data_IF_314882502398
#
_entry.id   IF_314882502398
#
_cell.length_a   1.000
_cell.length_b   1.000
_cell.length_c   1.000
_cell.angle_alpha   90.00
_cell.angle_beta   90.00
_cell.angle_gamma   90.00
#
_symmetry.space_group_name_H-M   'P 1'
#
loop_
_entity.id
_entity.type
_entity.pdbx_description
1 polymer ?
#
# COMPACT_ATOMS: atom_id res chain seq x y z
N UNK A 1 49.91 -18.01 -12.80
CA UNK A 1 49.91 -16.46 -12.74
C UNK A 1 48.47 -16.30 -13.90
N UNK A 2 48.74 -16.62 -14.86
CA UNK A 2 47.66 -15.86 -16.01
C UNK A 2 46.24 -16.23 -16.14
N UNK A 3 46.40 -17.31 -15.12
CA UNK A 3 45.02 -17.69 -14.69
C UNK A 3 44.08 -17.52 -13.66
N UNK A 4 45.07 -17.44 -12.82
CA UNK A 4 44.31 -16.60 -11.36
C UNK A 4 43.92 -15.01 -11.36
N UNK A 5 44.80 -14.72 -12.75
CA UNK A 5 44.48 -12.94 -12.89
C UNK A 5 43.09 -12.88 -13.94
N UNK A 6 42.94 -14.03 -14.79
CA UNK A 6 41.77 -14.25 -15.67
C UNK A 6 40.48 -14.18 -14.96
N UNK A 7 40.53 -15.61 -13.51
CA UNK A 7 39.28 -15.42 -12.91
C UNK A 7 39.10 -14.00 -11.61
N UNK A 8 40.10 -13.54 -11.45
CA UNK A 8 40.09 -12.14 -10.56
C UNK A 8 39.06 -10.88 -11.30
N UNK A 9 39.54 -11.18 -12.68
CA UNK A 9 39.11 -9.57 -13.58
C UNK A 9 37.52 -10.77 -13.97
N UNK A 10 36.84 -11.21 -13.72
CA UNK A 10 35.58 -11.40 -14.16
C UNK A 10 34.70 -11.72 -13.24
N UNK A 11 35.52 -12.14 -12.20
CA UNK A 11 35.20 -12.92 -10.54
C UNK A 11 34.51 -10.85 -9.76
N UNK A 12 35.54 -10.02 -9.66
CA UNK A 12 35.14 -8.82 -9.43
C UNK A 12 34.14 -7.74 -9.69
N UNK A 13 33.96 -8.01 -11.06
CA UNK A 13 33.07 -6.95 -11.92
C UNK A 13 31.19 -8.25 -11.59
N UNK A 14 31.38 -8.88 -11.11
CA UNK A 14 30.22 -9.74 -10.84
C UNK A 14 30.03 -9.92 -8.82
N UNK A 15 30.95 -9.92 -8.06
CA UNK A 15 30.86 -9.46 -6.75
C UNK A 15 30.39 -7.67 -6.77
N UNK A 16 30.88 -6.82 -7.64
CA UNK A 16 30.21 -5.38 -7.23
C UNK A 16 28.48 -5.37 -8.01
N UNK A 17 28.11 -6.32 -8.71
CA UNK A 17 26.94 -6.05 -9.57
C UNK A 17 26.03 -6.56 -8.63
N UNK A 18 26.59 -7.06 -7.34
CA UNK A 18 25.58 -7.67 -6.17
C UNK A 18 25.32 -6.96 -5.17
N UNK A 19 26.20 -6.04 -5.53
CA UNK A 19 25.40 -5.19 -4.09
C UNK A 19 24.77 -3.98 -3.97
N UNK A 20 24.38 -3.66 -4.59
CA UNK A 20 22.79 -2.02 -4.84
C UNK A 20 21.41 -3.04 -4.94
N UNK A 21 21.11 -4.17 -4.57
CA UNK A 21 19.48 -3.95 -4.85
C UNK A 21 19.36 -3.53 -3.24
N UNK A 22 18.77 -2.56 -3.32
CA UNK A 22 18.48 -1.41 -1.81
C UNK A 22 17.10 -2.55 -1.69
N UNK A 23 17.37 -2.97 -0.67
CA UNK A 23 15.99 -3.87 0.02
C UNK A 23 15.11 -2.83 0.93
N UNK A 24 14.53 -2.58 -0.15
CA UNK A 24 13.20 -1.34 0.97
C UNK A 24 12.09 -2.54 1.00
N UNK A 25 11.67 -2.53 2.11
CA UNK A 25 11.15 -3.29 3.23
C UNK A 25 9.66 -2.83 3.74
N UNK A 26 7.96 -2.55 3.47
CA UNK A 26 7.55 -2.11 4.25
C UNK A 26 6.57 -3.36 4.79
N UNK A 27 5.96 -3.15 5.91
CA UNK A 27 4.93 -4.31 6.43
C UNK A 27 3.90 -3.34 7.00
N UNK A 28 2.70 -4.14 7.16
CA UNK A 28 1.62 -3.36 7.72
C UNK A 28 0.65 -4.56 8.43
N UNK A 29 0.29 -4.18 9.48
CA UNK A 29 -0.82 -5.30 10.26
C UNK A 29 -1.94 -4.21 10.26
N UNK A 30 -2.73 -4.95 10.19
CA UNK A 30 -4.35 -4.04 10.82
C UNK A 30 -5.14 -5.15 11.72
N UNK A 31 -5.55 -4.73 12.64
CA UNK A 31 -6.84 -5.32 13.89
C UNK A 31 -7.85 -4.50 13.70
N UNK A 32 -9.13 -5.09 13.15
CA UNK A 32 -10.65 -4.77 13.45
C UNK A 32 -10.36 -4.54 15.14
N UNK A 33 -11.70 -3.74 14.89
CA UNK A 33 -12.08 -3.29 16.52
C UNK A 33 -12.97 -4.73 17.34
N UNK A 34 -13.53 -5.57 16.86
CA UNK A 34 -13.63 -6.67 17.62
C UNK A 34 -12.83 -7.75 17.30
N UNK A 35 -11.64 -7.54 16.81
CA UNK A 35 -10.60 -8.48 16.47
C UNK A 35 -9.58 -7.88 18.09
N UNK A 36 -9.91 -7.07 18.50
CA UNK A 36 -8.63 -6.50 19.42
C UNK A 36 -9.06 -6.58 20.54
N UNK A 37 -8.44 -6.73 22.08
CA UNK A 37 -9.39 -6.75 23.53
C UNK A 37 -9.87 -5.98 23.98
N UNK A 38 -9.63 -4.45 23.38
CA UNK A 38 -10.08 -3.23 24.46
C UNK A 38 -10.99 -2.22 23.44
N UNK A 39 -11.33 -3.32 21.96
CA UNK A 39 -12.13 -2.17 21.09
C UNK A 39 -11.49 -1.55 20.39
N UNK A 40 -10.06 -1.23 20.19
CA UNK A 40 -9.75 -0.46 19.24
C UNK A 40 -9.90 -0.99 17.67
N UNK A 41 -9.19 0.06 16.75
CA UNK A 41 -8.52 -0.59 15.53
C UNK A 41 -7.38 0.02 15.52
N UNK A 42 -6.15 -0.86 15.08
CA UNK A 42 -5.05 -1.02 15.42
C UNK A 42 -3.94 -0.83 13.84
N UNK A 43 -3.58 0.05 13.90
CA UNK A 43 -2.56 -0.64 12.69
C UNK A 43 -1.46 -0.73 13.17
N UNK A 44 -0.26 -1.22 12.64
CA UNK A 44 1.67 -1.19 12.79
C UNK A 44 1.82 -0.66 11.33
N UNK A 45 2.78 -0.05 11.24
CA UNK A 45 3.81 0.13 10.17
C UNK A 45 5.02 0.34 10.56
N UNK A 46 6.12 -0.47 9.59
CA UNK A 46 7.08 -0.48 9.45
C UNK A 46 7.46 -0.05 8.05
N UNK A 47 8.44 0.70 8.15
CA UNK A 47 9.31 1.18 6.74
C UNK A 47 10.55 0.95 6.98
N UNK A 48 11.49 -0.40 6.37
CA UNK A 48 12.63 -0.52 6.22
C UNK A 48 13.26 0.05 4.87
N UNK A 49 14.06 1.00 5.50
CA UNK A 49 14.75 0.99 4.30
C UNK A 49 16.36 1.88 5.02
N UNK A 50 17.53 1.43 4.28
CA UNK A 50 18.85 1.75 4.94
C UNK A 50 19.11 3.21 5.28
N UNK A 51 18.81 4.36 4.19
CA UNK A 51 18.96 5.82 4.38
C UNK A 51 17.50 6.25 5.65
N UNK A 52 16.91 5.60 5.77
CA UNK A 52 15.71 6.31 6.44
C UNK A 52 15.91 6.51 7.92
N UNK A 53 16.55 7.24 8.21
CA UNK A 53 16.71 8.01 9.48
C UNK A 53 15.69 9.09 9.93
N UNK A 54 14.86 9.22 9.91
CA UNK A 54 13.90 10.41 10.18
C UNK A 54 13.16 10.28 12.03
N UNK A 55 13.65 11.26 12.36
CA UNK A 55 12.73 12.22 13.42
C UNK A 55 11.03 12.18 13.23
N UNK A 56 10.36 12.14 14.54
CA UNK A 56 8.69 12.45 14.42
C UNK A 56 8.44 13.71 13.96
N UNK A 57 7.56 13.11 12.45
CA UNK A 57 7.10 14.21 11.55
C UNK A 57 6.39 15.35 12.27
N UNK A 58 5.85 16.45 12.37
CA UNK A 58 4.94 16.72 12.81
C UNK A 58 4.49 17.96 11.84
N UNK A 59 3.35 17.87 11.45
CA UNK A 59 2.54 18.80 10.36
C UNK A 59 1.45 19.90 11.44
N UNK A 60 1.65 20.88 11.57
CA UNK A 60 0.78 21.54 12.74
C UNK A 60 -0.35 21.92 11.88
N UNK A 61 -1.79 22.26 12.57
CA UNK A 61 -2.93 22.44 11.94
C UNK A 61 -2.55 23.93 11.66
N UNK A 62 -3.74 24.69 10.53
CA UNK A 62 -3.94 25.65 10.13
C UNK A 62 -5.31 25.81 9.36
N UNK A 63 -4.86 27.08 9.14
CA UNK A 63 -6.21 28.06 8.66
C UNK A 63 -5.24 28.92 7.40
N UNK A 64 -5.78 28.59 6.57
CA UNK A 64 -5.64 28.86 4.75
C UNK A 64 -6.47 29.88 4.41
N UNK A 65 -5.28 31.42 3.60
CA UNK A 65 -6.21 32.04 2.99
C UNK A 65 -6.92 31.51 1.58
N UNK A 66 -7.70 32.15 1.20
CA UNK A 66 -8.47 31.91 -0.09
C UNK A 66 -7.16 31.94 -1.25
N UNK A 67 -7.47 31.01 -2.11
CA UNK A 67 -5.89 30.50 -3.38
C UNK A 67 -4.93 30.41 -2.59
N UNK A 68 -4.56 30.03 -1.43
CA UNK A 68 -3.45 29.47 -1.26
C UNK A 68 -3.02 28.33 -1.60
N UNK A 69 -1.48 28.29 -2.14
CA UNK A 69 -1.52 26.69 -2.94
C UNK A 69 -0.23 26.18 -1.78
N UNK A 70 -0.68 24.48 -2.07
CA UNK A 70 0.43 23.70 -1.26
C UNK A 70 1.74 23.10 -2.46
N UNK A 71 2.40 23.37 -1.98
CA UNK A 71 4.00 22.67 -2.68
C UNK A 71 3.77 21.16 -2.37
N UNK A 72 4.10 20.09 -3.67
CA UNK A 72 4.28 19.52 -3.28
C UNK A 72 5.32 18.44 -3.79
N UNK A 73 6.07 17.95 -2.98
CA UNK A 73 7.40 17.70 -3.02
C UNK A 73 7.61 15.77 -2.78
N UNK A 74 8.06 15.48 -3.79
CA UNK A 74 8.69 13.85 -3.77
C UNK A 74 8.96 13.20 -2.06
N UNK A 75 8.29 12.48 -1.93
CA UNK A 75 8.52 11.61 -0.24
C UNK A 75 10.13 11.59 -0.07
N UNK A 76 10.06 10.69 -1.03
CA UNK A 76 11.57 10.07 -0.87
C UNK A 76 12.93 11.21 -1.41
N UNK A 77 12.73 11.88 -2.56
CA UNK A 77 14.40 12.48 -3.14
C UNK A 77 13.71 13.61 -3.19
N UNK A 78 13.18 14.45 -2.68
CA UNK A 78 12.84 15.75 -2.48
C UNK A 78 12.34 16.38 -3.64
N UNK A 79 12.31 15.91 -4.53
CA UNK A 79 12.03 16.71 -5.74
C UNK A 79 10.68 17.02 -5.76
N UNK A 80 10.77 18.71 -6.04
CA UNK A 80 9.34 19.54 -6.30
C UNK A 80 8.49 18.96 -8.10
N UNK A 81 7.12 18.47 -7.22
CA UNK A 81 6.47 17.82 -8.61
C UNK A 81 5.08 18.92 -8.62
N UNK A 82 4.88 19.90 -8.05
CA UNK A 82 4.16 21.22 -8.23
C UNK A 82 3.00 21.69 -7.48
N UNK A 83 2.10 21.74 -7.65
CA UNK A 83 1.53 22.44 -6.88
C UNK A 83 -0.14 22.21 -6.79
N UNK A 84 -0.86 21.99 -5.41
CA UNK A 84 -2.05 21.85 -5.41
C UNK A 84 -2.61 23.02 -4.94
N UNK A 85 -4.49 22.94 -4.83
CA UNK A 85 -4.73 24.10 -3.51
C UNK A 85 -4.59 23.77 -2.27
N UNK A 86 -4.78 24.62 -1.48
CA UNK A 86 -4.62 24.71 0.20
C UNK A 86 -6.11 24.72 -0.10
N UNK A 87 -6.50 23.11 1.49
CA UNK A 87 -7.61 23.45 2.06
C UNK A 87 -7.73 24.49 3.19
N UNK A 88 -8.90 25.07 3.37
CA UNK A 88 -9.32 26.31 3.75
C UNK A 88 -8.63 25.63 5.74
N UNK A 89 -8.70 24.75 5.93
CA UNK A 89 -8.26 24.03 7.20
C UNK A 89 -7.74 23.18 7.17
N UNK A 90 -6.32 22.87 7.71
CA UNK A 90 -5.74 21.44 8.02
C UNK A 90 -5.60 20.95 9.53
N UNK A 91 -5.55 19.89 9.49
CA UNK A 91 -5.41 19.21 10.83
C UNK A 91 -4.14 19.00 11.26
N UNK A 92 -3.90 18.98 12.66
CA UNK A 92 -2.41 18.09 13.58
C UNK A 92 -2.59 16.68 12.89
N UNK A 93 -1.24 16.74 12.34
CA UNK A 93 -0.64 15.42 11.97
C UNK A 93 0.57 15.19 12.62
N UNK A 94 1.12 13.95 13.00
CA UNK A 94 2.16 14.10 13.78
C UNK A 94 2.18 12.19 13.10
N UNK A 95 3.79 12.01 12.72
CA UNK A 95 4.00 10.79 12.19
C UNK A 95 2.56 10.32 10.93
N UNK A 96 2.39 9.35 11.34
CA UNK A 96 1.33 8.80 10.24
C UNK A 96 -0.39 8.58 10.85
N UNK A 97 -0.66 9.48 11.77
CA UNK A 97 -2.15 9.39 12.54
C UNK A 97 -2.22 11.09 12.70
N UNK A 98 -3.56 11.57 12.59
CA UNK A 98 -3.84 12.90 13.06
C UNK A 98 -4.65 12.96 14.24
N UNK A 99 -4.86 14.42 14.82
CA UNK A 99 -5.48 14.89 15.30
C UNK A 99 -7.28 13.97 16.02
N UNK A 100 -7.97 13.41 14.70
CA UNK A 100 -9.25 12.87 14.39
C UNK A 100 -8.73 11.05 14.93
N UNK A 101 -7.58 10.89 15.11
CA UNK A 101 -7.00 9.30 15.26
C UNK A 101 -7.38 8.51 13.87
N UNK A 102 -7.37 9.12 12.44
CA UNK A 102 -7.48 8.82 11.31
C UNK A 102 -5.75 8.78 10.97
N UNK A 103 -5.51 7.07 10.89
CA UNK A 103 -4.26 6.84 9.86
C UNK A 103 -3.60 5.87 9.38
N UNK A 104 -3.12 6.69 8.36
CA UNK A 104 -2.66 5.87 6.81
C UNK A 104 -1.30 5.52 7.14
N UNK A 105 -1.07 4.85 6.52
CA UNK A 105 0.18 3.70 6.94
C UNK A 105 0.12 2.56 4.66
N UNK A 106 1.41 2.74 4.32
CA UNK A 106 1.31 2.35 3.00
C UNK A 106 2.67 0.79 2.97
N UNK A 107 2.50 0.20 1.84
CA UNK A 107 3.24 -0.73 1.27
C UNK A 107 3.60 -0.44 -0.17
N UNK A 108 4.59 -0.11 -0.58
CA UNK A 108 5.11 -0.28 -2.14
C UNK A 108 5.04 -1.67 -2.27
N UNK A 109 4.21 -2.06 -3.82
CA UNK A 109 4.53 -3.37 -4.32
C UNK A 109 4.71 -3.44 -5.78
N UNK A 110 5.11 -1.94 -6.55
CA UNK A 110 5.69 -2.31 -7.92
C UNK A 110 3.87 -2.13 -8.59
N UNK A 111 3.75 -3.14 -9.26
CA UNK A 111 3.30 -3.79 -10.24
C UNK A 111 3.73 -3.71 -11.96
N UNK A 112 2.52 -3.27 -12.56
CA UNK A 112 3.26 -3.07 -13.57
C UNK A 112 3.83 -1.76 -13.60
N UNK A 113 5.44 -1.92 -14.34
CA UNK A 113 5.71 -0.49 -14.95
C UNK A 113 5.67 0.32 -15.94
N UNK A 114 4.50 -0.17 -16.67
CA UNK A 114 4.07 0.55 -17.58
C UNK A 114 3.06 1.39 -17.27
N UNK A 115 2.64 1.80 -15.99
CA UNK A 115 1.35 1.68 -15.90
C UNK A 115 2.02 3.51 -14.55
N UNK A 116 3.64 3.46 -14.48
CA UNK A 116 3.65 4.67 -13.68
C UNK A 116 3.57 5.59 -14.28
N UNK A 117 2.88 6.97 -13.69
CA UNK A 117 2.97 8.21 -14.64
C UNK A 117 3.99 8.94 -13.71
N UNK A 118 5.31 9.34 -14.69
CA UNK A 118 5.91 10.30 -13.71
C UNK A 118 5.81 12.11 -13.82
N UNK A 119 4.37 12.18 -14.79
CA UNK A 119 4.13 13.23 -14.96
C UNK A 119 3.01 13.56 -13.66
N UNK A 120 2.75 13.16 -12.95
CA UNK A 120 1.58 13.14 -11.89
C UNK A 120 2.15 14.31 -10.71
N UNK A 121 1.38 14.83 -9.95
CA UNK A 121 2.16 15.58 -8.85
C UNK A 121 2.31 15.28 -7.58
N UNK A 122 1.16 14.11 -7.17
CA UNK A 122 1.06 13.43 -6.19
C UNK A 122 1.43 11.92 -6.17
N UNK A 123 2.98 11.88 -5.14
CA UNK A 123 3.35 10.69 -4.98
C UNK A 123 2.63 10.12 -3.56
N UNK A 124 2.94 8.48 -3.04
CA UNK A 124 2.11 8.15 -2.04
C UNK A 124 2.60 8.55 -0.67
N UNK A 125 3.72 9.27 -0.53
CA UNK A 125 3.68 10.25 0.86
C UNK A 125 3.22 11.67 1.14
N UNK A 126 3.41 12.33 -0.07
CA UNK A 126 2.79 13.32 0.02
C UNK A 126 1.12 13.17 0.05
N UNK A 127 1.07 12.11 -0.75
CA UNK A 127 -0.63 11.79 -0.62
C UNK A 127 -1.65 11.31 0.70
N UNK A 128 -0.53 10.65 1.38
CA UNK A 128 -1.14 10.31 2.91
C UNK A 128 -0.87 11.77 3.57
N UNK A 129 0.39 12.51 3.66
CA UNK A 129 0.02 13.51 4.73
C UNK A 129 -1.24 14.49 4.46
N UNK A 130 -1.38 14.83 2.75
CA UNK A 130 -2.27 15.38 2.94
C UNK A 130 -3.53 15.33 2.84
N UNK A 131 -3.91 13.90 2.79
CA UNK A 131 -5.34 13.41 3.18
C UNK A 131 -5.38 13.32 4.52
N UNK A 132 -4.27 12.99 5.38
CA UNK A 132 -4.12 12.96 7.20
C UNK A 132 -4.34 14.62 7.63
N UNK A 133 -4.20 15.52 6.76
CA UNK A 133 -3.95 17.22 6.97
C UNK A 133 -6.03 17.72 6.29
N UNK A 134 -6.56 16.71 5.54
CA UNK A 134 -7.96 17.33 5.51
C UNK A 134 -9.25 15.90 5.73
N UNK A 135 -8.77 14.83 5.99
CA UNK A 135 -10.11 14.09 6.74
C UNK A 135 -9.63 14.03 7.60
N UNK A 136 -11.07 13.21 8.49
CA UNK A 136 -11.56 13.30 10.07
C UNK A 136 -11.83 11.74 9.97
N UNK A 137 -12.02 10.45 9.00
CA UNK A 137 -12.48 9.58 9.21
C UNK A 137 -11.84 8.17 7.58
N UNK A 138 -11.53 7.33 7.67
CA UNK A 138 -10.99 6.33 6.83
C UNK A 138 -11.82 6.78 5.41
N UNK A 139 -13.35 6.88 5.44
CA UNK A 139 -14.03 6.83 4.40
C UNK A 139 -13.82 8.48 3.76
N UNK A 140 -13.69 9.50 4.50
CA UNK A 140 -13.30 11.37 3.81
C UNK A 140 -11.37 10.82 3.88
N UNK A 141 -10.97 10.09 3.72
CA UNK A 141 -9.23 9.95 3.76
C UNK A 141 -9.29 9.41 2.02
N UNK A 142 -10.23 8.30 2.17
CA UNK A 142 -10.18 7.81 0.72
C UNK A 142 -10.86 8.46 -0.19
N UNK A 143 -11.93 9.49 -0.02
CA UNK A 143 -12.53 10.16 -1.00
C UNK A 143 -11.52 11.74 -1.43
N UNK A 144 -10.70 11.95 -0.13
CA UNK A 144 -9.77 12.86 -0.32
C UNK A 144 -8.49 12.46 -1.73
N UNK A 145 -8.22 11.71 -1.22
CA UNK A 145 -6.95 10.61 -1.70
C UNK A 145 -7.27 10.53 -3.55
N UNK A 146 -8.23 9.67 -3.32
CA UNK A 146 -8.75 9.27 -4.90
C UNK A 146 -8.95 10.79 -5.51
N UNK A 147 -10.07 11.73 -5.28
CA UNK A 147 -10.26 12.71 -5.92
C UNK A 147 -8.87 14.00 -6.37
N UNK A 148 -7.85 13.19 -5.28
CA UNK A 148 -6.70 14.81 -5.59
C UNK A 148 -5.85 13.87 -6.99
N UNK A 149 -5.67 12.18 -6.84
CA UNK A 149 -5.03 11.92 -7.87
C UNK A 149 -5.88 11.93 -9.22
N UNK A 150 -6.81 11.82 -9.12
CA UNK A 150 -7.95 11.60 -10.42
C UNK A 150 -7.75 12.95 -11.13
N UNK A 151 -7.38 14.03 -10.62
CA UNK A 151 -7.57 15.74 -10.83
C UNK A 151 -5.91 15.66 -11.36
N UNK A 152 -5.05 15.70 -9.84
CA UNK A 152 -3.34 15.53 -10.40
C UNK A 152 -2.62 15.16 -10.66
N UNK A 153 -3.13 13.76 -10.66
CA UNK A 153 -2.19 12.18 -11.19
C UNK A 153 -1.29 11.80 -10.21
N UNK A 154 -1.26 10.83 -10.20
CA UNK A 154 -0.41 9.74 -9.16
C UNK A 154 0.84 9.39 -10.31
N UNK A 155 1.91 9.97 -9.60
CA UNK A 155 3.23 9.20 -9.48
C UNK A 155 4.17 8.54 -9.27
N UNK A 156 3.95 7.66 -8.08
CA UNK A 156 4.27 6.39 -7.88
C UNK A 156 4.46 5.21 -8.40
N UNK A 157 4.77 4.06 -7.81
CA UNK A 157 4.62 2.85 -8.27
C UNK A 157 3.50 2.24 -7.99
N UNK A 158 2.69 1.12 -7.56
CA UNK A 158 2.12 0.58 -7.12
C UNK A 158 1.99 0.39 -5.62
N UNK A 159 0.86 0.64 -5.17
CA UNK A 159 1.17 0.92 -3.52
C UNK A 159 0.08 0.48 -3.12
N UNK A 160 -0.18 -0.08 -1.80
CA UNK A 160 -0.98 -0.34 -0.64
C UNK A 160 -0.99 0.34 0.37
N UNK A 161 -2.45 0.79 0.37
CA UNK A 161 -2.57 1.76 2.06
C UNK A 161 -3.51 0.85 2.96
N UNK A 162 -3.13 0.86 4.22
CA UNK A 162 -3.44 0.79 5.27
C UNK A 162 -4.30 2.45 5.77
N UNK A 163 -5.75 2.55 5.92
CA UNK A 163 -6.44 3.43 6.00
C UNK A 163 -7.25 3.49 7.04
N UNK A 164 -7.27 3.94 8.73
CA UNK A 164 -7.61 3.17 9.99
C UNK A 164 -8.31 4.53 10.35
N UNK A 165 -9.54 4.87 11.06
CA UNK A 165 -10.47 5.39 11.69
C UNK A 165 -10.37 4.58 13.34
N UNK A 166 -11.50 5.39 13.99
CA UNK A 166 -11.98 4.55 15.09
C UNK A 166 -12.64 3.25 15.34
N UNK A 167 -13.42 3.52 14.26
CA UNK A 167 -14.82 2.43 13.70
C UNK A 167 -14.30 1.54 12.99
N UNK A 168 -13.46 1.97 11.66
CA UNK A 168 -13.21 0.98 10.68
C UNK A 168 -11.77 0.65 9.88
N UNK A 169 -11.87 0.21 9.56
CA UNK A 169 -10.30 -0.53 8.66
C UNK A 169 -10.58 -0.86 7.10
N UNK A 170 -9.45 0.11 6.27
CA UNK A 170 -9.55 -0.38 5.15
C UNK A 170 -8.46 -0.59 4.38
N UNK A 171 -8.22 -1.38 3.53
CA UNK A 171 -6.83 -1.43 2.71
C UNK A 171 -7.21 -1.23 0.94
N UNK A 172 -6.64 -0.04 0.45
CA UNK A 172 -6.71 0.39 -0.49
C UNK A 172 -5.45 -0.10 -1.47
N UNK A 173 -5.72 0.25 -3.02
CA UNK A 173 -5.08 -0.96 -4.15
C UNK A 173 -4.75 0.44 -4.66
N UNK A 174 -3.56 1.19 -4.90
CA UNK A 174 -3.86 2.06 -6.36
C UNK A 174 -2.25 2.28 -7.16
N UNK A 175 -3.10 2.82 -8.44
CA UNK A 175 -1.50 2.99 -9.56
C UNK A 175 -2.25 3.33 -10.32
N UNK A 176 -1.13 4.23 -10.95
CA UNK A 176 -1.53 5.10 -12.45
C UNK A 176 -1.77 4.09 -13.67
N UNK A 177 -2.34 4.87 -14.63
CA UNK A 177 -2.62 4.66 -16.28
C UNK A 177 -1.91 5.10 -17.42
N UNK A 178 -0.29 4.64 -16.53
CA UNK A 178 1.08 5.11 -18.10
C UNK A 178 1.46 6.99 -18.03
N UNK A 179 2.57 6.53 -18.83
CA UNK A 179 3.03 7.90 -18.84
C UNK A 179 2.23 9.07 -19.24
N UNK A 180 2.09 10.16 -18.50
CA UNK A 180 1.29 11.35 -19.44
C UNK A 180 -0.08 11.47 -19.38
N UNK A 181 -0.58 10.17 -18.56
CA UNK A 181 -2.26 10.02 -18.83
C UNK A 181 -3.04 10.94 -17.46
N UNK A 182 -2.36 10.98 -16.59
CA UNK A 182 -2.93 11.64 -15.04
C UNK A 182 -3.94 10.70 -14.39
N UNK A 183 -4.08 9.72 -15.12
CA UNK A 183 -5.00 8.79 -14.97
C UNK A 183 -4.51 7.60 -13.79
N UNK A 184 -5.81 6.94 -12.83
CA UNK A 184 -5.70 6.25 -12.44
C UNK A 184 -6.59 5.29 -11.67
N UNK A 185 -5.98 4.09 -11.64
CA UNK A 185 -7.10 2.81 -11.33
C UNK A 185 -6.75 2.66 -9.93
N UNK A 186 -8.32 2.21 -9.07
CA UNK A 186 -7.85 2.05 -7.52
C UNK A 186 -8.87 1.35 -7.13
N UNK A 187 -8.66 0.34 -5.41
CA UNK A 187 -9.99 -0.43 -5.21
C UNK A 187 -9.90 -0.55 -3.86
N UNK A 188 -10.49 -0.31 -3.26
CA UNK A 188 -10.83 0.01 -1.65
C UNK A 188 -11.71 -1.00 -0.82
N UNK A 189 -10.91 -1.91 -0.15
CA UNK A 189 -11.93 -2.60 0.47
C UNK A 189 -11.92 -2.47 2.15
N UNK A 190 -12.85 -2.50 2.85
CA UNK A 190 -13.42 -2.36 4.13
C UNK A 190 -13.50 -3.82 4.76
N UNK A 191 -12.39 -3.82 6.03
CA UNK A 191 -11.80 -4.85 6.27
C UNK A 191 -12.61 -4.99 7.41
N UNK A 192 -13.37 -6.68 7.88
CA UNK A 192 -14.61 -6.53 8.76
C UNK A 192 -13.91 -6.56 10.24
N UNK A 193 -14.59 -5.90 11.02
CA UNK A 193 -14.64 -5.65 12.25
C UNK A 193 -13.88 -6.70 13.12
N UNK A 194 -13.96 -8.03 12.83
CA UNK A 194 -13.56 -9.00 13.98
C UNK A 194 -12.54 -9.90 12.93
N UNK A 195 -11.69 -9.33 12.09
CA UNK A 195 -11.06 -9.94 11.53
C UNK A 195 -9.71 -9.01 11.54
N UNK A 196 -8.44 -9.98 11.12
CA UNK A 196 -6.78 -8.96 10.76
C UNK A 196 -6.50 -8.72 10.10
N UNK A 197 -6.06 -8.32 9.02
CA UNK A 197 -5.14 -8.29 7.49
C UNK A 197 -3.80 -7.60 7.88
N UNK A 198 -3.01 -8.25 6.81
CA UNK A 198 -1.78 -7.46 6.79
C UNK A 198 -1.11 -7.65 5.36
N UNK A 199 -0.40 -6.38 4.69
CA UNK A 199 0.10 -6.43 3.42
C UNK A 199 1.53 -6.08 3.58
N UNK A 200 2.75 -6.75 3.05
CA UNK A 200 3.96 -6.29 2.61
C UNK A 200 5.01 -6.26 1.34
N UNK A 201 4.85 -4.89 0.62
CA UNK A 201 5.23 -4.69 -0.63
C UNK A 201 4.76 -5.68 -1.97
N UNK A 202 3.72 -6.30 -1.53
CA UNK A 202 2.90 -7.31 -2.54
C UNK A 202 1.48 -6.56 -2.75
N UNK A 203 0.84 -6.68 -3.46
CA UNK A 203 -0.92 -6.66 -3.93
C UNK A 203 -1.63 -7.80 -3.13
N UNK A 204 -2.45 -7.44 -1.92
CA UNK A 204 -3.23 -8.47 -1.85
C UNK A 204 -4.95 -8.67 -2.75
N UNK A 205 -4.95 -7.30 -2.44
CA UNK A 205 -6.60 -7.50 -3.14
C UNK A 205 -6.51 -8.64 -4.62
N UNK A 206 -7.82 -9.31 -4.27
CA UNK A 206 -7.84 -10.46 -5.40
C UNK A 206 -9.04 -10.14 -5.72
N UNK A 207 -10.25 -10.63 -5.99
CA UNK A 207 -11.62 -10.70 -6.50
C UNK A 207 -12.45 -10.09 -5.17
N UNK A 208 -13.02 -8.85 -5.94
CA UNK A 208 -13.98 -8.35 -4.58
C UNK A 208 -15.62 -7.83 -5.66
N UNK A 209 -16.43 -7.62 -4.95
CA UNK A 209 -17.71 -7.57 -5.78
C UNK A 209 -18.03 -5.91 -5.58
N UNK A 210 -18.13 -5.38 -6.70
CA UNK A 210 -18.68 -4.11 -7.19
C UNK A 210 -19.46 -3.41 -6.97
N UNK A 211 -20.67 -4.50 -6.42
CA UNK A 211 -22.15 -3.85 -6.03
C UNK A 211 -22.41 -4.01 -4.16
N UNK A 212 -21.15 -4.64 -3.84
CA UNK A 212 -21.41 -4.08 -2.31
C UNK A 212 -20.72 -2.51 -1.63
N UNK A 213 -21.68 -1.77 -2.40
CA UNK A 213 -21.07 -0.12 -1.80
C UNK A 213 -20.76 0.23 -0.47
N UNK A 214 -20.66 -0.34 0.13
CA UNK A 214 -20.45 -0.12 1.81
C UNK A 214 -19.46 -0.73 1.80
N UNK A 215 -19.01 -1.51 1.34
CA UNK A 215 -17.34 -2.49 2.11
C UNK A 215 -16.45 -2.05 0.75
N UNK A 216 -16.90 -1.91 -0.44
CA UNK A 216 -16.19 -1.77 -1.51
C UNK A 216 -16.36 -0.43 -2.07
N UNK A 217 -15.14 0.18 -2.34
CA UNK A 217 -15.03 1.22 -3.68
C UNK A 217 -13.90 0.79 -4.28
N UNK A 218 -14.41 1.83 -5.57
CA UNK A 218 -12.97 1.79 -6.44
C UNK A 218 -13.47 2.64 -7.73
N UNK A 219 -12.22 3.03 -8.54
CA UNK A 219 -12.17 4.04 -9.53
C UNK A 219 -13.15 3.55 -10.58
N UNK A 220 -13.61 4.19 -11.15
CA UNK A 220 -15.23 3.83 -12.74
C UNK A 220 -14.15 3.07 -13.55
N UNK A 221 -12.68 3.14 -13.86
CA UNK A 221 -12.43 2.96 -15.02
C UNK A 221 -11.34 1.19 -14.83
N UNK A 222 -11.99 0.62 -13.15
CA UNK A 222 -10.69 0.08 -12.60
C UNK A 222 -11.03 -1.66 -13.58
N UNK A 223 -11.80 -1.78 -14.27
CA UNK A 223 -12.12 -3.11 -15.41
C UNK A 223 -11.43 -2.74 -16.87
N UNK A 224 -12.79 -1.01 -16.80
CA UNK A 224 -12.66 -0.90 -18.57
C UNK A 224 -11.28 -0.63 -19.05
N UNK A 225 -10.32 0.04 -17.58
CA UNK A 225 -8.60 0.26 -18.41
C UNK A 225 -8.33 -1.02 -18.45
N UNK A 226 -8.51 -1.83 -17.67
CA UNK A 226 -7.68 -3.26 -17.85
C UNK A 226 -8.15 -4.29 -19.01
N UNK A 227 -9.50 -3.57 -19.35
CA UNK A 227 -10.06 -4.41 -21.45
C UNK A 227 -9.04 -3.19 -21.98
N UNK A 228 -9.18 -2.32 -22.24
CA UNK A 228 -8.66 -1.51 -22.83
C UNK A 228 -6.85 -1.95 -23.43
N UNK A 229 -6.35 -2.03 -22.19
CA UNK A 229 -4.69 -2.52 -22.59
C UNK A 229 -4.76 -4.05 -22.72
N UNK A 230 -6.04 -4.80 -22.75
CA UNK A 230 -5.96 -6.09 -23.24
C UNK A 230 -5.32 -7.20 -22.26
N UNK A 231 -5.00 -6.90 -20.69
CA UNK A 231 -4.98 -7.42 -19.41
C UNK A 231 -5.94 -8.38 -18.76
N UNK A 232 -7.15 -7.67 -19.35
CA UNK A 232 -8.28 -8.86 -18.83
C UNK A 232 -9.49 -8.51 -19.80
N UNK A 233 -9.79 -9.95 -20.00
CA UNK A 233 -10.91 -10.12 -20.94
C UNK A 233 -12.64 -10.82 -20.41
N UNK A 234 -12.32 -11.17 -19.28
CA UNK A 234 -13.60 -12.05 -18.28
C UNK A 234 -14.81 -11.31 -18.22
N UNK A 235 -15.64 -11.77 -17.84
CA UNK A 235 -16.88 -11.06 -16.58
C UNK A 235 -16.33 -10.28 -15.69
N UNK A 236 -17.23 -9.31 -15.36
CA UNK A 236 -16.84 -8.75 -14.34
C UNK A 236 -16.27 -8.99 -12.94
N UNK A 237 -17.09 -9.93 -12.65
CA UNK A 237 -17.15 -10.90 -11.42
C UNK A 237 -16.01 -12.10 -11.59
N UNK A 238 -15.20 -12.17 -12.48
CA UNK A 238 -14.00 -13.03 -12.29
C UNK A 238 -12.83 -11.96 -12.45
N UNK A 239 -13.15 -10.33 -12.16
CA UNK A 239 -11.72 -9.80 -12.30
C UNK A 239 -11.40 -10.02 -10.78
N UNK A 240 -9.55 -9.64 -10.86
CA UNK A 240 -9.03 -9.56 -9.53
C UNK A 240 -7.68 -8.48 -9.79
N UNK A 241 -7.79 -7.71 -8.93
CA UNK A 241 -6.97 -6.36 -9.10
C UNK A 241 -5.87 -6.73 -9.28
N UNK A 242 -5.06 -7.85 -8.11
CA UNK A 242 -3.90 -8.47 -8.42
C UNK A 242 -3.12 -9.29 -9.59
N UNK A 243 -3.60 -10.21 -9.96
CA UNK A 243 -3.62 -10.70 -10.91
C UNK A 243 -3.78 -10.28 -12.20
N UNK A 244 -4.13 -8.92 -12.45
CA UNK A 244 -4.48 -7.95 -13.63
C UNK A 244 -3.30 -6.92 -13.43
N UNK A 245 -2.82 -6.37 -12.33
CA UNK A 245 -2.18 -5.18 -12.05
C UNK A 245 -0.91 -5.53 -11.66
N UNK A 246 -0.98 -6.53 -10.86
CA UNK A 246 0.39 -6.79 -9.91
C UNK A 246 0.08 -8.36 -9.48
N UNK A 247 0.40 -9.02 -10.47
CA UNK A 247 0.41 -10.87 -10.55
C UNK A 247 2.10 -11.00 -9.23
N UNK A 248 1.21 -12.02 -8.41
CA UNK A 248 3.08 -12.33 -7.66
C UNK A 248 3.25 -13.25 -8.02
N UNK A 249 4.66 -12.53 -8.37
CA UNK A 249 5.99 -13.79 -8.56
C UNK A 249 6.77 -14.03 -7.41
N UNK A 250 7.61 -15.05 -7.66
CA UNK A 250 8.29 -15.61 -6.90
C UNK A 250 8.84 -14.90 -5.94
N UNK A 251 9.57 -13.55 -6.12
CA UNK A 251 10.10 -12.87 -5.03
C UNK A 251 9.00 -12.24 -3.84
N UNK A 252 7.69 -11.83 -4.99
CA UNK A 252 6.80 -11.51 -4.29
C UNK A 252 6.00 -12.04 -3.40
N UNK A 253 6.12 -13.35 -3.32
CA UNK A 253 5.39 -14.64 -2.56
C UNK A 253 6.34 -15.04 -1.01
N UNK A 254 7.77 -14.96 -1.73
CA UNK A 254 8.85 -16.09 -0.95
C UNK A 254 9.06 -14.09 0.13
N UNK A 255 9.49 -13.54 -0.67
CA UNK A 255 9.99 -11.89 0.31
C UNK A 255 8.64 -11.02 1.08
N UNK A 256 7.47 -11.08 0.87
CA UNK A 256 6.60 -9.88 0.82
C UNK A 256 5.42 -11.12 1.49
N UNK A 257 4.93 -11.79 0.87
CA UNK A 257 3.62 -12.52 1.12
C UNK A 257 3.74 -13.51 1.94
N UNK A 258 5.10 -13.66 2.52
CA UNK A 258 5.42 -14.64 3.76
C UNK A 258 5.11 -13.75 4.96
N UNK A 259 5.97 -12.61 5.29
CA UNK A 259 5.61 -11.42 6.01
C UNK A 259 4.16 -12.00 6.44
N UNK A 260 2.99 -11.34 5.62
CA UNK A 260 1.62 -11.61 5.90
C UNK A 260 1.47 -12.66 6.39
N UNK A 261 1.91 -14.21 5.77
CA UNK A 261 1.46 -15.60 6.35
C UNK A 261 2.23 -15.30 7.80
N UNK A 262 3.41 -15.22 8.32
CA UNK A 262 3.85 -15.38 9.54
C UNK A 262 2.77 -14.25 10.52
N UNK A 263 2.10 -13.32 10.33
CA UNK A 263 1.42 -12.93 11.26
C UNK A 263 0.21 -13.91 11.20
N UNK A 264 -0.54 -13.95 10.03
CA UNK A 264 -1.62 -14.70 9.88
C UNK A 264 -1.75 -16.03 11.03
N UNK A 265 -0.48 -16.79 10.52
CA UNK A 265 -0.13 -18.05 11.48
C UNK A 265 0.03 -18.24 12.65
N UNK A 266 0.77 -17.16 13.21
CA UNK A 266 0.76 -17.00 14.44
C UNK A 266 -1.06 -16.68 15.13
N UNK A 267 -1.86 -15.86 14.60
CA UNK A 267 -3.08 -15.78 15.29
C UNK A 267 -4.59 -16.80 15.06
N UNK A 268 -3.89 -17.47 13.58
CA UNK A 268 -5.36 -18.49 13.42
C UNK A 268 -4.44 -19.87 13.04
N UNK A 269 -5.04 -21.19 13.81
CA UNK A 269 -4.52 -22.50 13.65
C UNK A 269 -4.92 -23.00 12.01
N UNK A 270 -4.41 -23.62 12.03
CA UNK A 270 -4.13 -24.21 10.41
C UNK A 270 -3.78 -23.50 9.53
N UNK A 271 -3.25 -22.33 9.62
CA UNK A 271 -3.12 -21.36 8.40
C UNK A 271 -1.96 -22.04 7.72
N UNK A 272 -0.84 -22.80 8.80
CA UNK A 272 0.32 -23.34 7.50
C UNK A 272 -0.16 -23.96 6.44
N UNK A 273 -1.38 -24.36 6.45
CA UNK A 273 -1.90 -24.80 5.02
C UNK A 273 -1.26 -23.85 3.43
N UNK A 274 -1.05 -22.43 3.74
CA UNK A 274 -0.71 -21.66 2.78
C UNK A 274 0.71 -21.46 3.00
N UNK A 275 1.91 -22.23 3.86
CA UNK A 275 3.12 -22.57 3.71
C UNK A 275 3.61 -22.50 2.55
N UNK A 276 2.36 -23.59 1.27
CA UNK A 276 3.21 -23.67 0.05
C UNK A 276 3.25 -22.36 -0.85
N UNK A 277 2.22 -21.35 -0.24
CA UNK A 277 2.35 -20.16 -1.23
C UNK A 277 3.26 -19.27 -0.68
N UNK A 278 3.47 -19.24 0.67
CA UNK A 278 4.61 -18.00 1.38
C UNK A 278 6.18 -18.44 0.51
N UNK A 279 6.42 -19.86 0.69
CA UNK A 279 7.43 -20.24 0.11
C UNK A 279 7.44 -19.81 -1.57
N UNK A 280 6.84 -19.79 -2.21
CA UNK A 280 6.74 -19.22 -3.72
C UNK A 280 7.33 -20.41 -4.70
N UNK A 281 7.42 -21.75 -4.09
CA UNK A 281 7.75 -22.64 -4.76
C UNK A 281 6.88 -23.31 -5.72
N UNK A 282 5.43 -23.05 -5.19
CA UNK A 282 4.65 -24.03 -6.03
C UNK A 282 3.28 -23.02 -6.81
N UNK A 283 3.62 -23.19 -8.08
CA UNK A 283 2.69 -22.21 -9.03
C UNK A 283 1.32 -21.78 -8.80
N UNK A 284 0.43 -23.01 -8.35
CA UNK A 284 -0.49 -24.13 -8.23
C UNK A 284 -0.67 -23.73 -6.51
N UNK A 285 0.11 -23.31 -6.03
CA UNK A 285 -0.50 -23.17 -3.97
C UNK A 285 -2.05 -21.96 -4.08
N UNK A 286 -2.09 -22.81 -2.77
CA UNK A 286 -3.33 -22.38 -2.61
C UNK A 286 -3.23 -20.47 -1.89
N UNK A 287 -4.20 -19.77 -2.69
CA UNK A 287 -3.36 -18.07 -2.53
C UNK A 287 -4.46 -18.01 -1.16
N UNK A 288 -3.61 -17.24 -0.26
CA UNK A 288 -3.69 -16.95 1.27
C UNK A 288 -5.16 -15.95 1.02
N UNK A 289 -6.37 -15.68 1.73
CA UNK A 289 -6.78 -14.70 1.96
C UNK A 289 -6.57 -13.44 2.55
N UNK A 290 -7.20 -12.47 1.96
CA UNK A 290 -7.16 -11.09 2.39
C UNK A 290 -6.87 -11.06 3.64
N UNK A 291 -7.41 -11.23 4.76
CA UNK A 291 -7.70 -11.28 6.07
C UNK A 291 -8.27 -12.52 6.78
N UNK A 292 -8.31 -13.16 7.57
CA UNK A 292 -8.13 -13.98 8.55
C UNK A 292 -9.34 -13.14 10.48
N UNK A 293 -10.14 -14.39 10.27
CA UNK A 293 -10.95 -14.03 11.67
C UNK A 293 -9.88 -15.10 12.82
N UNK A 294 -9.07 -14.18 13.55
CA UNK A 294 -8.28 -14.50 14.75
C UNK A 294 -8.75 -15.60 16.04
N UNK A 295 -8.41 -16.83 16.33
CA UNK A 295 -9.05 -17.38 16.95
C UNK A 295 -8.72 -17.05 18.82
N UNK A 296 -7.84 -15.78 18.93
CA UNK A 296 -7.95 -15.20 20.04
C UNK A 296 -7.77 -13.20 19.53
N UNK A 297 -8.57 -12.58 20.47
CA UNK A 297 -8.46 -11.09 20.11
C UNK A 297 -6.92 -10.86 20.66
N UNK A 298 -6.39 -9.79 19.39
CA UNK A 298 -4.75 -9.55 19.49
C UNK A 298 -5.28 -7.96 20.55
N UNK A 299 -4.18 -7.66 21.77
CA UNK A 299 -3.60 -6.69 21.98
C UNK A 299 -2.82 -5.60 21.26
N UNK A 300 -1.86 -4.40 21.64
CA UNK A 300 -1.27 -3.72 21.48
C UNK A 300 -0.14 -4.75 21.17
N UNK A 301 1.04 -4.86 22.24
CA UNK A 301 1.51 -6.10 22.55
C UNK A 301 1.67 -7.01 20.90
N UNK A 302 0.93 -7.62 20.71
CA UNK A 302 0.79 -8.80 19.32
C UNK A 302 0.99 -7.99 18.22
N UNK A 303 1.05 -6.60 18.18
CA UNK A 303 1.63 -6.19 16.86
C UNK A 303 2.43 -5.10 16.40
N UNK A 304 3.14 -4.87 17.53
CA UNK A 304 4.90 -4.37 18.14
C UNK A 304 5.55 -5.15 17.84
N UNK A 305 5.46 -6.99 17.81
CA UNK A 305 6.38 -8.39 17.42
C UNK A 305 6.87 -8.42 16.30
#
# INVERSE_FOLDING_TARGET
MKILNKILRVALPSLLALSFAEAEACTNLIVGKKASVDGSVMVSYNADDYGMFSGLCHYPAGVHAKGEMRKIFDWDSGVYHGEIPEAPVTYNVIGNINEYQLSIAETTYGGREEMIDTTGILDYGSLIYVALQRAKTAREAISVMTSLVEKYGYCSSGETFSICDPNEAWIMEMMGTGPGSKGVVWVAMRIPDDAICAHANQSRIGKFDMKDKKNVLHSKNVISYARKMGWFSGKDADFSWKNTYAFPDFSGRRACDARAWSFFNRFKKGFDRYLPWALGKDPNAEDMPLWVVPDRKLSVHDVEM
#
